data_IF_605719601659
#
_entry.id   IF_605719601659
#
_cell.length_a   1.000
_cell.length_b   1.000
_cell.length_c   1.000
_cell.angle_alpha   90.00
_cell.angle_beta   90.00
_cell.angle_gamma   90.00
#
_symmetry.space_group_name_H-M   'P 1'
#
loop_
_entity.id
_entity.type
_entity.pdbx_description
1 polymer ?
#
# COMPACT_ATOMS: atom_id res chain seq x y z
N UNK A 1 -15.51 -10.76 10.35
CA UNK A 1 -15.00 -9.54 9.89
C UNK A 1 -14.81 -8.67 10.26
N UNK A 2 -13.35 -8.34 10.29
CA UNK A 2 -12.14 -6.93 11.36
C UNK A 2 -13.24 -5.97 10.39
N UNK A 3 -13.08 -4.96 11.31
CA UNK A 3 -13.80 -4.11 11.33
C UNK A 3 -13.02 -3.15 10.09
N UNK A 4 -13.60 -2.23 8.90
CA UNK A 4 -12.61 -1.50 8.01
C UNK A 4 -11.98 -0.54 8.81
N UNK A 5 -11.03 -0.53 8.02
CA UNK A 5 -9.93 0.39 8.98
C UNK A 5 -10.29 2.24 8.32
N UNK A 6 -11.02 2.72 9.26
CA UNK A 6 -11.91 3.72 8.83
C UNK A 6 -10.92 5.10 9.41
N UNK A 7 -10.58 6.22 8.40
CA UNK A 7 -9.36 6.98 9.03
C UNK A 7 -10.82 8.38 9.75
N UNK A 8 -10.34 8.81 10.58
CA UNK A 8 -11.21 9.56 11.74
C UNK A 8 -12.05 10.57 11.12
N UNK A 9 -11.33 11.31 9.65
CA UNK A 9 -12.63 12.09 8.90
C UNK A 9 -13.91 11.54 8.60
N UNK A 10 -13.53 9.78 8.15
CA UNK A 10 -14.69 8.62 7.53
C UNK A 10 -15.64 8.36 8.88
N UNK A 11 -14.82 8.38 9.72
CA UNK A 11 -15.51 7.91 11.20
C UNK A 11 -16.18 8.51 11.73
N UNK A 12 -16.12 10.23 11.50
CA UNK A 12 -17.35 11.16 11.93
C UNK A 12 -18.17 11.52 10.97
N UNK A 13 -18.48 11.61 9.67
CA UNK A 13 -19.22 11.57 8.84
C UNK A 13 -20.18 10.12 9.16
N UNK A 14 -19.53 9.37 9.10
CA UNK A 14 -20.46 8.04 9.66
C UNK A 14 -21.30 8.39 10.60
N UNK A 15 -20.74 9.07 11.87
CA UNK A 15 -21.30 9.21 12.65
C UNK A 15 -23.17 10.21 12.95
N UNK A 16 -22.46 11.06 11.98
CA UNK A 16 -23.44 12.44 11.35
C UNK A 16 -24.18 11.62 10.26
N UNK A 17 -24.01 10.74 9.63
CA UNK A 17 -25.32 9.87 8.71
C UNK A 17 -25.88 8.67 9.73
N UNK A 18 -24.90 8.41 10.34
CA UNK A 18 -26.53 7.72 11.44
C UNK A 18 -27.15 8.40 12.24
N UNK A 19 -26.96 9.36 12.75
CA UNK A 19 -27.40 10.44 13.45
C UNK A 19 -29.00 11.17 12.49
N UNK A 20 -28.55 11.57 11.49
CA UNK A 20 -29.57 11.85 10.64
C UNK A 20 -30.84 10.62 10.15
N UNK A 21 -29.95 9.35 9.87
CA UNK A 21 -30.19 8.12 9.31
C UNK A 21 -31.73 7.86 10.52
N UNK A 22 -31.27 8.09 12.00
CA UNK A 22 -32.28 7.48 13.51
C UNK A 22 -33.21 8.57 13.53
N UNK A 23 -32.90 9.93 13.15
CA UNK A 23 -33.86 10.66 13.17
C UNK A 23 -34.75 10.57 12.06
N UNK A 24 -34.36 10.43 11.04
CA UNK A 24 -35.46 10.10 9.27
C UNK A 24 -36.49 9.15 10.13
N UNK A 25 -35.98 7.86 10.52
CA UNK A 25 -36.44 6.94 10.92
C UNK A 25 -37.70 7.28 12.04
N UNK A 26 -37.47 8.36 13.15
CA UNK A 26 -38.52 8.53 14.00
C UNK A 26 -39.67 10.20 13.01
N UNK A 27 -39.16 10.50 12.45
CA UNK A 27 -40.56 11.22 11.49
C UNK A 27 -40.88 11.05 10.45
N UNK A 28 -40.59 9.22 10.13
CA UNK A 28 -41.01 8.65 9.02
C UNK A 28 -42.09 7.99 10.18
N UNK A 29 -42.02 7.27 11.13
CA UNK A 29 -43.02 6.82 12.08
C UNK A 29 -43.76 8.22 12.66
N UNK A 30 -43.70 9.11 12.93
CA UNK A 30 -44.66 10.61 13.27
C UNK A 30 -45.35 10.44 12.08
N UNK A 31 -45.16 10.26 11.06
CA UNK A 31 -45.96 10.66 9.70
C UNK A 31 -45.33 11.83 8.94
N UNK A 32 -44.72 12.38 9.46
CA UNK A 32 -43.81 13.99 9.15
C UNK A 32 -42.85 14.31 8.30
N UNK A 33 -42.46 13.20 7.24
CA UNK A 33 -41.69 13.09 6.16
C UNK A 33 -41.49 13.59 5.16
N UNK A 34 -41.13 14.70 4.77
CA UNK A 34 -40.68 15.35 3.43
C UNK A 34 -40.23 14.68 2.70
N UNK A 35 -40.64 14.85 1.44
CA UNK A 35 -39.89 13.67 0.06
C UNK A 35 -38.16 13.96 0.34
N UNK A 36 -38.02 15.43 0.62
CA UNK A 36 -37.02 16.06 0.79
C UNK A 36 -35.98 15.17 1.84
N UNK A 37 -35.94 14.85 3.14
CA UNK A 37 -35.29 14.27 4.05
C UNK A 37 -35.58 12.78 3.57
N UNK A 38 -36.39 12.31 2.48
CA UNK A 38 -36.17 10.60 1.74
C UNK A 38 -35.29 10.37 1.15
N UNK A 39 -34.92 11.79 0.26
CA UNK A 39 -33.75 11.67 -0.65
C UNK A 39 -32.60 11.73 -0.03
N UNK A 40 -32.14 12.60 0.78
CA UNK A 40 -31.24 12.91 1.86
C UNK A 40 -30.78 11.41 3.00
N UNK A 41 -32.15 11.10 3.39
CA UNK A 41 -31.43 9.25 4.20
C UNK A 41 -31.24 8.45 3.08
N UNK A 42 -31.52 8.53 1.56
CA UNK A 42 -30.63 7.13 0.08
C UNK A 42 -29.46 7.99 0.49
N UNK A 43 -28.69 9.30 -0.09
CA UNK A 43 -27.92 9.72 -0.40
C UNK A 43 -26.61 9.38 1.10
N UNK A 44 -27.65 9.30 2.46
CA UNK A 44 -26.65 9.12 3.45
C UNK A 44 -26.47 7.51 3.26
N UNK A 45 -27.29 6.72 3.05
CA UNK A 45 -26.69 5.38 3.39
C UNK A 45 -25.78 4.76 1.73
N UNK A 46 -26.10 5.67 1.19
CA UNK A 46 -25.13 5.47 -0.22
C UNK A 46 -23.61 5.33 -0.19
N UNK A 47 -24.01 7.00 0.39
CA UNK A 47 -21.81 7.69 1.20
C UNK A 47 -21.69 6.59 2.18
N UNK A 48 -22.27 5.79 3.27
CA UNK A 48 -21.58 5.48 4.18
C UNK A 48 -21.54 3.77 3.20
N UNK A 49 -22.14 3.16 2.49
CA UNK A 49 -21.78 1.98 1.72
C UNK A 49 -20.78 2.36 1.03
N UNK A 50 -19.99 3.88 0.50
CA UNK A 50 -19.20 3.75 -0.22
C UNK A 50 -17.67 4.10 0.12
N UNK A 51 -18.18 4.42 1.70
CA UNK A 51 -16.62 4.80 2.67
C UNK A 51 -16.51 3.15 3.39
N UNK A 52 -17.23 2.78 3.27
CA UNK A 52 -16.96 1.34 3.69
C UNK A 52 -16.42 0.69 2.63
N UNK A 53 -16.88 0.57 1.89
CA UNK A 53 -16.43 -0.20 0.34
C UNK A 53 -14.92 0.42 -0.01
N UNK A 54 -14.95 2.05 0.27
CA UNK A 54 -13.18 2.17 -0.01
C UNK A 54 -12.38 2.11 0.76
N UNK A 55 -12.53 2.05 2.01
CA UNK A 55 -11.83 1.82 3.47
C UNK A 55 -11.58 0.06 3.10
N UNK A 56 -12.19 -0.73 2.59
CA UNK A 56 -12.24 -2.26 2.17
C UNK A 56 -10.71 -1.90 1.50
N UNK A 57 -11.45 -1.39 0.66
CA UNK A 57 -10.39 -1.89 -1.10
C UNK A 57 -9.12 -0.98 -0.85
N UNK A 58 -8.81 0.21 0.09
CA UNK A 58 -7.68 0.82 0.52
C UNK A 58 -6.71 -0.26 1.53
N UNK A 59 -7.85 -1.15 2.03
CA UNK A 59 -7.05 -2.19 3.16
C UNK A 59 -6.24 -3.38 1.78
N UNK A 60 -7.09 -3.70 1.31
CA UNK A 60 -7.04 -4.93 0.24
C UNK A 60 -5.53 -4.26 -0.68
N UNK A 61 -5.27 -3.26 -1.06
CA UNK A 61 -4.62 -2.79 -1.91
C UNK A 61 -3.39 -2.36 -1.20
N UNK A 62 -3.67 -2.18 0.13
CA UNK A 62 -2.30 -1.84 0.51
C UNK A 62 -1.50 -2.71 1.29
N UNK A 63 -2.39 -4.33 1.73
CA UNK A 63 -2.07 -5.37 2.22
C UNK A 63 -1.35 -6.24 0.67
N UNK A 64 -1.74 -6.26 -0.22
CA UNK A 64 -0.99 -6.91 -1.51
C UNK A 64 0.12 -6.38 -1.48
N UNK A 65 0.76 -4.78 -1.71
CA UNK A 65 2.12 -4.02 -1.36
C UNK A 65 2.53 -4.69 -0.75
N UNK A 66 2.39 -4.51 0.56
CA UNK A 66 2.95 -5.36 2.05
C UNK A 66 3.67 -6.40 1.97
N UNK A 67 3.01 -7.27 1.30
CA UNK A 67 2.81 -8.72 0.61
C UNK A 67 4.51 -8.87 -0.81
N UNK A 68 4.61 -7.95 -1.27
CA UNK A 68 5.22 -8.10 -2.58
C UNK A 68 6.66 -7.27 -1.88
N UNK A 69 6.89 -6.74 -0.96
CA UNK A 69 8.21 -5.91 -0.09
C UNK A 69 8.64 -7.51 0.63
N UNK A 70 8.26 -8.46 0.17
CA UNK A 70 8.58 -9.37 1.52
C UNK A 70 8.83 -10.87 0.41
N UNK A 71 8.55 -10.48 -0.64
CA UNK A 71 9.06 -11.89 -2.03
C UNK A 71 10.05 -11.82 -2.09
N UNK A 72 11.19 -11.00 -1.92
CA UNK A 72 12.62 -11.43 -2.05
C UNK A 72 12.93 -12.42 -0.51
N UNK A 73 13.69 -13.63 -1.71
CA UNK A 73 14.46 -14.24 -0.39
C UNK A 73 15.31 -14.00 0.20
N UNK A 74 16.09 -13.88 1.25
CA UNK A 74 17.04 -13.61 1.93
C UNK A 74 18.11 -14.48 2.04
N UNK A 75 18.99 -14.64 0.96
CA UNK A 75 19.98 -16.01 0.76
C UNK A 75 21.58 -15.39 1.27
N UNK A 76 21.07 -14.47 2.59
CA UNK A 76 22.88 -13.99 2.79
C UNK A 76 23.43 -15.19 3.53
N UNK A 77 24.82 -14.59 2.86
CA UNK A 77 25.95 -15.50 3.29
C UNK A 77 26.82 -14.90 3.97
N UNK A 78 27.78 -15.59 5.33
CA UNK A 78 28.87 -14.55 5.91
C UNK A 78 30.27 -14.52 4.75
N UNK A 79 30.72 -13.74 4.65
CA UNK A 79 31.81 -13.32 3.47
C UNK A 79 32.64 -14.14 4.21
N UNK A 80 32.87 -14.56 5.22
CA UNK A 80 34.40 -15.39 5.87
C UNK A 80 34.11 -16.55 5.94
N UNK A 81 32.85 -17.47 6.68
CA UNK A 81 32.70 -18.97 6.72
C UNK A 81 31.79 -19.35 5.89
N UNK A 82 31.19 -18.46 4.67
CA UNK A 82 29.73 -18.92 3.98
C UNK A 82 28.56 -19.71 4.71
N UNK A 83 28.84 -19.97 5.77
CA UNK A 83 27.42 -20.16 6.77
C UNK A 83 26.12 -19.27 6.87
N UNK A 84 25.15 -19.47 6.80
CA UNK A 84 24.14 -18.98 6.53
C UNK A 84 23.04 -19.18 8.15
N UNK A 85 23.50 -20.20 8.50
CA UNK A 85 22.76 -20.85 9.92
C UNK A 85 23.28 -19.72 10.93
N UNK A 86 24.43 -18.79 10.93
CA UNK A 86 24.92 -18.35 11.99
C UNK A 86 24.97 -16.65 11.37
N UNK A 87 24.01 -16.35 10.63
CA UNK A 87 23.72 -14.61 10.38
C UNK A 87 22.48 -14.47 11.71
N UNK A 88 23.03 -13.46 12.11
CA UNK A 88 21.72 -12.17 12.92
C UNK A 88 21.18 -10.98 12.04
N UNK A 89 20.10 -11.09 11.62
CA UNK A 89 19.94 -9.94 11.22
C UNK A 89 19.95 -8.55 11.95
N UNK A 90 20.59 -7.69 11.96
CA UNK A 90 20.89 -6.41 12.63
C UNK A 90 20.12 -5.08 12.45
N UNK A 91 19.78 -5.25 11.49
CA UNK A 91 19.10 -3.67 10.45
C UNK A 91 19.33 -3.47 8.98
N UNK A 92 19.16 -2.30 8.39
CA UNK A 92 18.79 -2.41 7.21
C UNK A 92 19.86 -0.74 7.21
N UNK A 93 20.18 -1.15 6.09
CA UNK A 93 20.99 0.43 5.28
C UNK A 93 20.82 0.41 4.18
N UNK A 94 20.65 1.70 3.20
CA UNK A 94 20.79 2.30 1.82
C UNK A 94 22.42 1.91 1.69
N UNK A 95 22.65 1.34 0.27
CA UNK A 95 23.65 1.19 -0.54
C UNK A 95 24.17 2.85 -0.82
N UNK A 96 24.78 2.75 -1.86
CA UNK A 96 25.44 3.60 -2.54
C UNK A 96 24.37 4.15 -3.76
N UNK A 97 24.08 3.47 -4.30
CA UNK A 97 22.88 3.60 -5.53
C UNK A 97 21.43 3.80 -4.16
N UNK A 98 21.32 3.56 -3.42
CA UNK A 98 20.18 3.62 -2.29
C UNK A 98 19.39 3.12 -2.13
N UNK A 99 19.50 2.02 -2.63
CA UNK A 99 19.09 0.55 -2.31
C UNK A 99 19.18 0.13 -1.22
N UNK A 100 17.98 -0.29 -0.24
CA UNK A 100 17.87 -0.61 1.04
C UNK A 100 18.34 -2.27 0.97
N UNK A 101 19.53 -2.69 1.79
CA UNK A 101 19.91 -3.79 2.30
C UNK A 101 20.52 -3.98 3.01
N UNK A 102 20.17 -5.08 3.90
CA UNK A 102 19.99 -5.79 5.29
C UNK A 102 21.63 -5.86 5.54
N UNK A 103 21.68 -5.74 6.68
CA UNK A 103 22.67 -6.20 7.85
C UNK A 103 22.59 -7.06 8.79
N UNK A 104 24.12 -7.72 8.86
CA UNK A 104 23.93 -9.00 9.61
C UNK A 104 25.20 -8.94 10.53
N UNK A 105 24.88 -9.73 11.22
CA UNK A 105 26.15 -10.16 12.12
C UNK A 105 26.22 -11.27 12.09
N UNK A 106 27.60 -12.22 11.82
CA UNK A 106 27.64 -13.90 11.57
C UNK A 106 27.96 -13.91 13.07
N UNK A 107 27.52 -14.92 13.86
CA UNK A 107 27.98 -14.93 15.29
C UNK A 107 29.48 -16.48 15.48
N UNK A 108 29.23 -16.57 14.26
CA UNK A 108 30.67 -18.02 13.91
C UNK A 108 31.97 -16.55 14.23
N UNK A 109 31.76 -15.48 12.91
CA UNK A 109 33.30 -14.60 12.38
C UNK A 109 33.14 -13.80 13.39
N UNK A 110 31.97 -13.32 14.32
CA UNK A 110 31.77 -12.35 14.95
C UNK A 110 31.73 -10.77 14.05
N UNK A 111 31.99 -10.68 12.70
CA UNK A 111 31.55 -9.58 11.99
C UNK A 111 30.25 -9.31 11.67
N UNK A 112 30.25 -7.85 11.13
CA UNK A 112 29.10 -7.13 10.68
C UNK A 112 29.35 -7.01 9.45
N UNK A 113 27.81 -6.97 8.22
CA UNK A 113 28.65 -6.80 7.01
C UNK A 113 26.83 -6.33 6.33
N UNK A 114 27.04 -5.97 5.18
CA UNK A 114 25.55 -5.30 4.75
C UNK A 114 25.83 -6.22 3.56
N UNK A 115 24.36 -6.93 3.08
CA UNK A 115 24.50 -7.69 2.13
C UNK A 115 24.07 -7.14 0.89
N UNK A 116 24.77 -6.69 0.00
CA UNK A 116 24.52 -5.96 -0.93
C UNK A 116 23.48 -6.57 -2.17
N UNK A 117 23.43 -7.04 -1.87
CA UNK A 117 21.55 -7.49 -2.49
C UNK A 117 20.50 -7.17 -2.15
N UNK A 118 19.25 -6.00 -2.56
CA UNK A 118 18.47 -5.32 -2.47
C UNK A 118 17.48 -6.33 -1.48
N UNK A 119 16.77 -5.86 -0.16
CA UNK A 119 15.99 -6.48 0.49
C UNK A 119 14.69 -6.49 0.07
N UNK A 120 14.24 -5.56 -1.29
CA UNK A 120 12.51 -5.16 -1.76
C UNK A 120 12.90 -5.90 -3.24
N UNK A 121 11.23 -5.32 -3.55
CA UNK A 121 11.16 -6.04 -5.06
C UNK A 121 11.94 -4.93 -6.04
N UNK A 122 11.24 -3.26 -5.70
CA UNK A 122 11.79 -2.27 -6.44
C UNK A 122 13.16 -1.89 -6.61
N UNK A 123 13.82 -2.56 -5.66
CA UNK A 123 15.28 -1.88 -6.22
C UNK A 123 15.95 -3.43 -6.66
N UNK A 124 14.93 -4.30 -6.29
CA UNK A 124 16.02 -5.66 -7.14
C UNK A 124 15.68 -5.42 -8.41
N UNK A 125 14.74 -4.83 -9.30
CA UNK A 125 14.56 -4.89 -10.52
C UNK A 125 15.65 -4.10 -11.09
N UNK A 126 16.21 -2.58 -10.50
CA UNK A 126 17.33 -2.06 -11.01
C UNK A 126 18.82 -2.30 -10.61
N UNK A 127 19.11 -3.30 -9.58
CA UNK A 127 19.88 -3.87 -9.01
C UNK A 127 20.14 -5.28 -10.17
N UNK A 128 18.98 -5.95 -10.90
CA UNK A 128 19.53 -7.12 -11.74
C UNK A 128 19.68 -6.36 -13.09
N UNK A 129 18.93 -4.97 -13.66
CA UNK A 129 19.68 -4.81 -14.48
C UNK A 129 20.99 -3.83 -14.32
N UNK A 130 21.23 -3.51 -13.66
CA UNK A 130 22.76 -3.37 -13.40
C UNK A 130 23.56 -3.95 -13.52
N UNK A 131 23.22 -5.72 -12.90
CA UNK A 131 24.58 -6.73 -13.23
C UNK A 131 24.20 -7.34 -14.51
N UNK A 132 23.07 -7.15 -15.31
CA UNK A 132 22.98 -7.63 -16.27
C UNK A 132 23.94 -6.73 -17.08
N UNK A 133 23.87 -5.67 -17.06
CA UNK A 133 25.01 -4.27 -18.01
C UNK A 133 26.29 -5.57 -17.35
N UNK A 134 26.71 -5.46 -16.35
CA UNK A 134 28.07 -6.08 -15.86
C UNK A 134 28.64 -6.64 -16.69
N UNK A 135 27.24 -7.92 -16.95
CA UNK A 135 27.92 -9.36 -17.59
C UNK A 135 27.62 -9.16 -18.49
N UNK A 136 26.86 -8.38 -19.53
CA UNK A 136 27.47 -7.90 -20.87
C UNK A 136 28.53 -6.97 -21.12
N UNK A 137 28.95 -6.47 -20.25
CA UNK A 137 30.37 -5.98 -20.27
C UNK A 137 30.89 -6.68 -20.49
N UNK A 138 31.23 -7.75 -19.69
CA UNK A 138 32.21 -8.67 -19.33
C UNK A 138 32.32 -9.58 -20.87
N UNK A 139 31.57 -9.73 -21.42
CA UNK A 139 31.49 -10.72 -22.59
C UNK A 139 32.49 -10.18 -23.23
N UNK A 140 32.46 -9.19 -23.48
CA UNK A 140 33.47 -8.29 -24.48
C UNK A 140 34.37 -8.32 -23.60
N UNK A 141 35.43 -9.01 -22.82
CA UNK A 141 36.68 -9.51 -22.22
C UNK A 141 36.93 -10.52 -22.87
N UNK A 142 38.46 -10.65 -23.18
CA UNK A 142 39.04 -12.08 -23.00
C UNK A 142 38.25 -13.09 -22.62
N UNK A 143 37.49 -13.87 -22.51
CA UNK A 143 37.18 -14.98 -21.23
C UNK A 143 37.15 -16.38 -22.00
N UNK A 144 37.15 -17.64 -20.95
CA UNK A 144 37.27 -19.03 -21.40
C UNK A 144 35.75 -19.29 -22.12
N UNK A 145 35.46 -20.43 -22.83
CA UNK A 145 34.37 -20.33 -23.10
C UNK A 145 33.77 -20.98 -22.24
N UNK A 146 33.65 -21.72 -21.09
CA UNK A 146 33.29 -21.83 -20.36
C UNK A 146 32.21 -21.27 -19.58
N UNK A 147 33.22 -19.62 -19.13
CA UNK A 147 32.50 -18.76 -18.43
C UNK A 147 31.84 -18.10 -19.11
N UNK A 148 32.15 -17.80 -20.67
CA UNK A 148 31.26 -17.30 -21.59
C UNK A 148 29.30 -18.07 -21.49
N UNK A 149 29.31 -19.35 -21.60
CA UNK A 149 28.39 -19.97 -21.37
C UNK A 149 27.58 -19.57 -20.23
N UNK A 150 28.10 -20.08 -19.20
CA UNK A 150 27.43 -19.58 -17.66
C UNK A 150 26.70 -18.13 -17.71
N UNK A 151 28.39 -17.19 -18.38
CA UNK A 151 27.62 -15.79 -18.53
C UNK A 151 26.16 -15.65 -18.97
N UNK A 152 26.07 -16.39 -20.18
CA UNK A 152 25.09 -16.25 -21.26
C UNK A 152 23.61 -16.85 -20.71
N UNK A 153 24.14 -17.96 -19.56
CA UNK A 153 22.95 -18.93 -19.02
C UNK A 153 22.75 -17.37 -17.94
N UNK A 154 23.06 -16.78 -17.13
CA UNK A 154 23.12 -15.84 -15.97
C UNK A 154 22.33 -14.88 -16.26
N UNK A 155 22.07 -14.25 -17.57
CA UNK A 155 21.46 -13.15 -18.40
C UNK A 155 20.22 -13.73 -18.78
N UNK A 156 20.04 -14.62 -19.52
CA UNK A 156 19.00 -15.15 -19.65
C UNK A 156 18.12 -15.40 -18.59
N UNK A 157 18.23 -16.44 -17.22
CA UNK A 157 17.81 -16.52 -15.95
C UNK A 157 17.51 -15.18 -15.47
N UNK A 158 18.59 -14.13 -15.55
CA UNK A 158 17.57 -12.95 -14.88
C UNK A 158 16.50 -11.95 -15.58
N UNK A 159 16.97 -11.91 -16.67
CA UNK A 159 16.22 -11.18 -17.70
C UNK A 159 14.84 -11.92 -18.09
N UNK A 160 14.48 -13.23 -17.62
CA UNK A 160 13.21 -14.10 -17.55
C UNK A 160 12.86 -13.82 -15.70
N UNK A 161 13.65 -13.52 -14.78
CA UNK A 161 13.08 -12.93 -13.81
C UNK A 161 12.77 -11.59 -13.57
N UNK A 162 13.25 -11.00 -14.54
CA UNK A 162 12.79 -9.16 -14.54
C UNK A 162 11.28 -9.27 -15.39
N UNK A 163 11.30 -9.69 -16.72
CA UNK A 163 10.27 -10.06 -17.54
C UNK A 163 9.02 -10.41 -16.43
N UNK A 164 8.97 -11.20 -15.21
CA UNK A 164 8.07 -11.32 -14.46
C UNK A 164 7.83 -10.78 -13.69
N UNK A 165 8.56 -10.04 -13.11
CA UNK A 165 8.48 -9.16 -11.92
C UNK A 165 8.34 -7.67 -12.12
N UNK A 166 8.64 -6.81 -13.33
CA UNK A 166 7.89 -6.00 -13.90
C UNK A 166 6.54 -5.62 -13.85
N UNK A 167 6.48 -6.50 -14.25
CA UNK A 167 4.38 -6.00 -14.59
C UNK A 167 3.61 -6.06 -13.48
N UNK A 168 4.41 -7.01 -12.18
CA UNK A 168 3.89 -7.31 -11.12
C UNK A 168 3.69 -5.60 -10.27
N UNK A 169 4.90 -5.07 -10.45
CA UNK A 169 5.43 -4.17 -9.62
C UNK A 169 4.54 -2.86 -10.32
N UNK A 170 4.71 -2.99 -11.27
CA UNK A 170 4.21 -1.71 -12.31
C UNK A 170 2.38 -2.02 -11.35
N UNK A 171 1.96 -3.24 -11.89
CA UNK A 171 0.25 -3.20 -11.91
C UNK A 171 0.05 -2.39 -10.48
N UNK A 172 1.16 -3.06 -9.41
CA UNK A 172 0.95 -3.11 -8.02
C UNK A 172 1.53 -0.90 -7.77
N UNK A 173 2.10 -0.13 -8.65
CA UNK A 173 2.38 0.98 -8.35
C UNK A 173 1.15 2.24 -8.98
N UNK A 174 0.39 1.39 -10.00
CA UNK A 174 -0.51 1.62 -10.80
C UNK A 174 -1.44 2.19 -9.72
N UNK A 175 -2.25 1.04 -8.90
CA UNK A 175 -3.24 0.65 -7.90
C UNK A 175 -2.76 1.55 -6.79
N UNK A 176 -1.78 1.60 -6.27
CA UNK A 176 -1.87 2.79 -5.27
C UNK A 176 -1.51 4.18 -5.82
N UNK A 177 -1.41 4.49 -6.85
CA UNK A 177 -0.93 5.84 -7.69
C UNK A 177 -2.70 5.94 -8.23
N UNK A 178 -3.86 5.16 -8.22
CA UNK A 178 -5.11 4.87 -8.40
C UNK A 178 -6.12 5.08 -7.02
N UNK A 179 -5.02 4.54 -6.23
CA UNK A 179 -6.17 4.61 -4.81
C UNK A 179 -5.24 6.00 -4.10
N UNK A 180 -4.62 6.78 -4.56
CA UNK A 180 -4.16 8.35 -3.64
C UNK A 180 -5.17 9.14 -4.52
N UNK A 181 -5.10 9.17 -6.25
CA UNK A 181 -6.54 10.13 -6.71
C UNK A 181 -7.43 9.91 -5.97
N UNK A 182 -8.05 8.14 -5.98
CA UNK A 182 -9.44 7.91 -5.25
C UNK A 182 -9.61 8.59 -3.62
N UNK A 183 -8.30 8.98 -2.77
CA UNK A 183 -8.54 9.26 -1.59
C UNK A 183 -8.30 10.72 -1.61
N UNK A 184 -7.94 11.65 -2.42
CA UNK A 184 -7.65 13.21 -2.88
C UNK A 184 -9.59 13.32 -3.09
N UNK A 185 -10.34 12.56 -3.27
CA UNK A 185 -11.40 13.00 -4.32
C UNK A 185 -12.71 12.33 -3.14
N UNK A 186 -12.29 11.49 -2.08
CA UNK A 186 -12.82 10.56 -0.98
C UNK A 186 -13.00 12.18 0.02
N UNK A 187 -11.94 12.54 0.15
CA UNK A 187 -11.32 13.74 1.33
C UNK A 187 -12.35 14.95 1.05
N UNK A 188 -12.16 15.22 -0.10
CA UNK A 188 -12.90 16.58 -1.00
C UNK A 188 -14.62 16.58 -0.51
N UNK A 189 -14.87 15.29 -1.00
CA UNK A 189 -16.78 14.49 -0.88
C UNK A 189 -16.61 14.57 0.86
N UNK A 190 -15.93 13.92 1.45
CA UNK A 190 -16.16 13.86 3.08
C UNK A 190 -16.30 15.49 3.83
N UNK A 191 -15.32 16.21 2.90
CA UNK A 191 -15.40 17.37 4.15
C UNK A 191 -16.74 18.41 3.27
N UNK A 192 -17.16 18.25 2.20
CA UNK A 192 -18.25 18.87 1.55
C UNK A 192 -19.59 18.52 2.22
N UNK A 193 -19.89 17.16 2.23
CA UNK A 193 -20.89 16.29 2.75
C UNK A 193 -20.69 16.63 4.04
N UNK A 194 -20.02 16.59 5.04
CA UNK A 194 -20.09 17.01 6.28
C UNK A 194 -20.21 18.30 6.77
N UNK A 195 -19.73 19.23 5.86
CA UNK A 195 -20.78 20.44 6.08
C UNK A 195 -21.72 20.68 5.45
N UNK A 196 -22.20 20.34 5.02
CA UNK A 196 -23.95 19.78 4.23
C UNK A 196 -24.52 19.53 5.39
N UNK A 197 -24.27 18.37 5.98
CA UNK A 197 -25.14 17.49 7.44
C UNK A 197 -24.81 18.33 8.26
N UNK A 198 -23.78 19.33 8.87
CA UNK A 198 -23.67 20.35 9.89
C UNK A 198 -24.79 21.73 9.78
N UNK A 199 -25.00 21.64 8.14
CA UNK A 199 -25.86 22.99 7.90
C UNK A 199 -27.71 22.59 8.25
N UNK A 200 -27.94 21.09 7.42
CA UNK A 200 -29.12 20.53 7.72
C UNK A 200 -29.04 20.12 9.21
N UNK A 201 -28.20 20.15 10.16
CA UNK A 201 -28.35 19.86 11.43
C UNK A 201 -28.51 20.98 12.27
N UNK A 202 -27.58 22.05 11.67
CA UNK A 202 -28.57 23.31 12.27
C UNK A 202 -29.84 23.74 12.29
N UNK A 203 -30.30 23.55 10.74
CA UNK A 203 -31.54 24.02 10.57
C UNK A 203 -32.97 23.26 11.29
N UNK A 204 -32.49 22.02 11.71
CA UNK A 204 -33.23 20.71 12.44
C UNK A 204 -33.57 21.51 13.83
N UNK A 205 -32.15 22.33 14.32
CA UNK A 205 -32.18 22.48 15.62
C UNK A 205 -32.97 23.33 15.65
N UNK A 206 -32.93 24.23 15.16
CA UNK A 206 -33.42 25.68 15.01
C UNK A 206 -34.80 25.73 15.12
N UNK A 207 -35.82 24.51 14.31
CA UNK A 207 -36.61 24.34 13.74
C UNK A 207 -37.90 23.63 15.06
N UNK A 208 -36.91 22.70 15.96
CA UNK A 208 -37.16 22.09 16.92
C UNK A 208 -37.24 23.48 18.39
N UNK A 209 -36.97 24.63 18.11
CA UNK A 209 -36.77 25.80 19.29
C UNK A 209 -38.39 26.77 18.83
N UNK A 210 -39.08 26.39 19.48
CA UNK A 210 -40.40 27.40 19.33
C UNK A 210 -40.67 27.10 21.01
N UNK A 211 -39.77 27.66 21.67
CA UNK A 211 -40.52 28.33 23.07
C UNK A 211 -39.59 30.05 23.64
N UNK A 212 -40.28 30.40 22.96
CA UNK A 212 -40.35 32.12 23.73
C UNK A 212 -42.40 31.85 23.57
#
# INVERSE_FOLDING_TARGET
>A
MKQPDLKANERELIKLIRFFSKRAKSLIEAGKLDPEHEKLTSACQNLEQQLYTHAHNRTAILEKRARLEKVVEDNAQCPQCKHADMLKRTGTTSNEHGWRCNTYKCRRCNITFTWNRPNNPWHLVEFLELYINELENSLHTEQSEQMRQHIVTSIAQMQESLNRLRPVLQDSDEEVTALDQKEQEMTRLIHQFKNYLLIEKIKLDTLEEPEL
#
